data_IF_920471297479
#
_entry.id   IF_920471297479
#
_cell.length_a   1.000
_cell.length_b   1.000
_cell.length_c   1.000
_cell.angle_alpha   90.00
_cell.angle_beta   90.00
_cell.angle_gamma   90.00
#
_symmetry.space_group_name_H-M   'P 1'
#
loop_
_entity.id
_entity.type
_entity.pdbx_description
1 polymer ?
#
# COMPACT_ATOMS: atom_id res chain seq x y z
N UNK A 1 -18.27 0.87 6.63
CA UNK A 1 -17.80 1.07 5.11
C UNK A 1 -17.37 2.62 5.22
N UNK A 2 -16.17 2.69 4.95
CA UNK A 2 -15.65 3.93 4.85
C UNK A 2 -14.91 4.61 3.16
N UNK A 3 -14.81 5.66 2.90
CA UNK A 3 -14.87 6.10 1.44
C UNK A 3 -13.79 7.43 1.37
N UNK A 4 -13.01 6.60 0.95
CA UNK A 4 -12.16 7.86 0.22
C UNK A 4 -11.41 7.98 -1.33
N UNK A 5 -11.46 8.91 -1.62
CA UNK A 5 -11.12 9.44 -2.38
C UNK A 5 -10.19 10.23 -3.55
N UNK A 6 -9.16 10.27 -4.00
CA UNK A 6 -8.10 10.85 -4.40
C UNK A 6 -7.91 11.57 -5.79
N UNK A 7 -7.63 12.53 -6.15
CA UNK A 7 -6.95 12.63 -8.15
C UNK A 7 -5.90 13.55 -7.86
N UNK A 8 -5.10 12.54 -8.47
CA UNK A 8 -3.18 12.52 -8.97
C UNK A 8 -3.08 11.51 -9.41
N UNK A 9 -1.54 11.80 -9.92
CA UNK A 9 -1.24 10.19 -10.07
C UNK A 9 0.14 9.60 -9.84
N UNK A 10 -1.05 9.35 -8.79
CA UNK A 10 -0.17 8.60 -7.36
C UNK A 10 -0.02 7.13 -7.93
N UNK A 11 1.07 6.50 -7.93
CA UNK A 11 1.91 5.01 -8.19
C UNK A 11 1.48 4.78 -7.14
N UNK A 12 1.62 4.94 -5.68
CA UNK A 12 2.30 4.27 -4.40
C UNK A 12 1.26 5.09 -3.28
N UNK A 13 0.60 4.61 -2.25
CA UNK A 13 -0.03 4.71 -1.38
C UNK A 13 -0.18 3.79 0.11
N UNK A 14 0.50 4.16 1.29
CA UNK A 14 -0.32 3.43 2.34
C UNK A 14 -1.58 4.02 3.48
N UNK A 15 -2.15 3.53 3.62
CA UNK A 15 -3.52 3.69 4.42
C UNK A 15 -3.27 2.60 5.98
N UNK A 16 -3.07 3.40 6.82
CA UNK A 16 -3.54 2.91 8.48
C UNK A 16 -4.31 2.74 8.70
N UNK A 17 -4.86 1.50 9.64
CA UNK A 17 -6.31 1.61 10.37
C UNK A 17 -5.72 1.16 11.72
N UNK A 18 -5.57 2.48 12.58
CA UNK A 18 -4.93 2.23 14.04
C UNK A 18 -5.18 1.73 14.92
N UNK A 19 -6.81 2.03 15.09
CA UNK A 19 -8.00 1.04 15.62
C UNK A 19 -7.67 -0.87 15.98
N UNK A 20 -7.72 -0.90 15.15
CA UNK A 20 -7.46 -2.10 14.62
C UNK A 20 -5.89 -2.75 14.35
N UNK A 21 -5.11 -1.80 14.36
CA UNK A 21 -3.73 -2.38 14.05
C UNK A 21 -2.89 -2.87 12.90
N UNK A 22 -3.93 -2.56 12.15
CA UNK A 22 -3.52 -2.93 10.66
C UNK A 22 -3.20 -1.44 9.67
N UNK A 23 -2.40 -1.86 8.32
CA UNK A 23 -2.12 -1.69 7.61
C UNK A 23 -2.50 -2.11 6.17
N UNK A 24 -2.59 -1.08 4.89
CA UNK A 24 -2.40 -1.58 3.85
C UNK A 24 -1.69 -0.55 2.93
N UNK A 25 -0.41 -1.37 2.02
CA UNK A 25 -0.25 -0.38 0.88
C UNK A 25 -0.72 -0.98 -0.77
N UNK A 26 -0.62 0.32 -1.30
CA UNK A 26 -1.11 0.04 -2.32
C UNK A 26 -0.37 0.34 -3.62
N UNK A 27 -0.26 -0.21 -4.80
CA UNK A 27 0.95 0.23 -5.81
C UNK A 27 -0.04 0.21 -7.19
N UNK A 28 -0.02 0.86 -7.73
CA UNK A 28 -0.64 1.25 -9.21
C UNK A 28 0.38 0.90 -10.04
N UNK A 29 0.32 -0.51 -10.93
CA UNK A 29 1.15 -1.20 -11.75
C UNK A 29 0.35 -0.79 -13.66
N UNK A 30 0.00 0.39 -13.72
CA UNK A 30 -0.10 0.35 -15.43
C UNK A 30 -2.03 0.67 -14.70
N UNK A 31 -2.99 0.17 -15.10
CA UNK A 31 -4.17 0.51 -14.82
C UNK A 31 -4.66 -0.94 -13.61
N UNK A 32 -3.76 -1.82 -12.79
CA UNK A 32 -4.20 -2.43 -12.07
C UNK A 32 -3.95 -2.54 -10.61
N UNK A 33 -4.55 -1.93 -9.58
CA UNK A 33 -4.03 -1.46 -8.33
C UNK A 33 -3.78 -2.89 -7.65
N UNK A 34 -2.51 -3.40 -7.03
CA UNK A 34 -2.56 -4.22 -6.57
C UNK A 34 -2.13 -3.58 -4.90
N UNK A 35 -3.23 -4.62 -3.99
CA UNK A 35 -3.35 -4.48 -2.60
C UNK A 35 -2.92 -5.20 -1.77
N UNK A 36 -2.03 -4.44 -0.85
CA UNK A 36 -0.81 -5.38 0.11
C UNK A 36 -1.05 -5.24 1.26
N UNK A 37 -1.15 -6.47 2.44
CA UNK A 37 -0.86 -6.00 3.81
C UNK A 37 0.37 -4.79 4.54
N UNK A 38 0.15 -4.68 4.39
CA UNK A 38 1.38 -3.83 4.91
C UNK A 38 2.10 -4.28 6.34
N UNK A 39 2.22 -5.46 6.63
CA UNK A 39 2.87 -5.94 7.47
C UNK A 39 3.63 -6.94 7.16
N UNK A 40 4.90 -7.02 7.28
CA UNK A 40 6.23 -8.38 7.28
C UNK A 40 5.50 -9.33 8.05
N UNK A 41 5.29 -11.04 7.65
CA UNK A 41 5.45 -11.94 8.47
C UNK A 41 6.29 -12.32 9.25
N UNK A 42 7.38 -11.64 9.37
CA UNK A 42 8.30 -11.63 10.29
C UNK A 42 7.95 -10.93 11.40
N UNK A 43 7.91 -9.79 12.14
CA UNK A 43 7.56 -8.95 13.22
C UNK A 43 6.42 -7.99 12.05
N UNK A 44 6.18 -7.91 11.65
CA UNK A 44 4.78 -6.76 11.47
C UNK A 44 5.41 -5.62 10.67
N UNK A 45 7.31 -5.60 10.49
CA UNK A 45 7.12 -4.63 9.76
C UNK A 45 6.76 -4.10 8.52
N UNK A 46 6.60 -2.47 8.04
CA UNK A 46 5.85 -1.89 7.22
C UNK A 46 6.50 -2.28 5.80
N UNK A 47 5.50 -2.98 5.12
CA UNK A 47 5.89 -3.54 3.55
C UNK A 47 6.57 -2.67 2.44
N UNK A 48 5.70 -1.10 2.53
CA UNK A 48 5.75 0.04 1.92
C UNK A 48 6.99 0.81 1.97
N UNK A 49 8.07 0.30 3.20
CA UNK A 49 9.58 0.85 3.08
C UNK A 49 10.05 0.12 2.89
N UNK A 50 10.41 -1.23 2.49
CA UNK A 50 10.72 -2.28 2.03
C UNK A 50 11.86 -1.34 1.02
N UNK A 51 12.90 -1.91 0.61
CA UNK A 51 13.82 -1.48 -0.71
C UNK A 51 13.74 -2.34 -1.47
N UNK A 52 13.49 -2.24 -2.63
CA UNK A 52 14.05 -3.24 -4.23
C UNK A 52 15.30 -3.29 -4.21
N UNK A 53 16.44 -4.22 -3.97
CA UNK A 53 17.32 -4.44 -4.67
C UNK A 53 17.89 -4.68 -6.03
N UNK A 54 18.75 -5.12 -6.60
CA UNK A 54 19.38 -5.14 -7.58
C UNK A 54 19.27 -6.75 -8.36
N UNK A 55 18.69 -7.81 -7.59
CA UNK A 55 18.09 -8.57 -8.17
C UNK A 55 15.96 -8.45 -8.30
N UNK A 56 15.47 -7.50 -8.08
CA UNK A 56 14.41 -6.63 -8.11
C UNK A 56 13.32 -7.91 -6.96
N UNK A 57 14.49 -8.08 -5.75
CA UNK A 57 13.19 -8.43 -5.13
C UNK A 57 13.20 -7.76 -3.58
N UNK A 58 12.19 -7.76 -3.01
CA UNK A 58 11.67 -6.67 -2.23
C UNK A 58 12.43 -7.23 -0.88
N UNK A 59 13.26 -6.16 0.23
CA UNK A 59 14.21 -6.65 1.17
C UNK A 59 13.68 -6.32 2.43
N UNK A 60 13.45 -6.37 3.47
CA UNK A 60 12.86 -5.67 4.87
C UNK A 60 14.13 -4.86 5.11
N UNK A 61 13.48 -3.67 5.88
CA UNK A 61 14.75 -2.86 6.02
C UNK A 61 15.31 -3.31 7.46
N UNK A 62 14.71 -3.71 8.43
CA UNK A 62 15.52 -3.71 9.87
C UNK A 62 16.03 -5.64 9.36
N UNK A 63 16.20 -6.37 8.64
CA UNK A 63 16.84 -7.65 8.89
C UNK A 63 17.20 -7.80 7.50
N UNK A 64 16.90 -6.99 6.88
CA UNK A 64 17.72 -7.37 5.05
C UNK A 64 17.02 -8.56 4.74
N UNK A 65 16.40 -9.41 4.70
CA UNK A 65 15.66 -10.28 4.97
C UNK A 65 14.68 -10.23 3.50
N UNK A 66 14.78 -10.72 2.02
CA UNK A 66 14.00 -10.86 0.88
C UNK A 66 12.61 -11.51 1.84
N UNK A 67 11.50 -10.63 1.12
CA UNK A 67 10.22 -11.35 1.31
C UNK A 67 9.38 -11.40 0.60
N UNK A 68 9.74 -13.05 0.59
CA UNK A 68 9.22 -13.84 -0.72
C UNK A 68 7.84 -13.95 -0.77
N UNK A 69 6.63 -13.42 -0.45
CA UNK A 69 5.31 -13.32 -0.44
C UNK A 69 4.97 -12.08 -0.12
N UNK A 70 4.55 -11.17 -0.48
CA UNK A 70 3.23 -10.30 -0.22
C UNK A 70 1.80 -11.12 -0.27
N UNK A 71 0.79 -10.05 0.89
CA UNK A 71 0.40 -10.81 1.26
C UNK A 71 -1.32 -9.71 0.84
N UNK A 72 -2.52 -10.53 0.29
CA UNK A 72 -3.57 -9.29 -0.54
C UNK A 72 -4.19 -9.28 1.06
N UNK A 73 -4.72 -7.98 0.91
CA UNK A 73 -5.69 -7.44 1.61
C UNK A 73 -6.67 -7.56 1.55
N UNK A 74 -8.00 -7.81 1.97
CA UNK A 74 -9.12 -8.59 1.59
C UNK A 74 -9.99 -7.46 2.19
N UNK A 75 -9.86 -6.60 3.02
CA UNK A 75 -10.82 -5.56 4.08
C UNK A 75 -10.53 -3.92 3.33
N UNK A 76 -10.07 -3.75 1.96
CA UNK A 76 -9.44 -3.05 1.11
C UNK A 76 -9.91 -3.24 0.09
N UNK A 77 -10.48 -2.37 -0.67
CA UNK A 77 -10.93 -2.38 -1.99
C UNK A 77 -10.50 -0.83 -2.66
N UNK A 78 -9.55 -1.34 -4.17
CA UNK A 78 -9.08 -0.11 -5.11
C UNK A 78 -9.81 0.03 -5.82
N UNK A 79 -10.30 1.03 -6.76
CA UNK A 79 -10.22 1.40 -7.83
C UNK A 79 -9.66 2.13 -8.49
N UNK A 80 -9.00 2.29 -9.73
CA UNK A 80 -8.35 3.54 -10.21
C UNK A 80 -8.67 3.47 -11.87
N UNK A 81 -9.32 4.79 -11.97
CA UNK A 81 -10.04 5.14 -13.34
C UNK A 81 -8.93 6.12 -14.12
N UNK A 82 -7.62 5.41 -14.88
CA UNK A 82 -6.69 6.08 -15.43
C UNK A 82 -6.90 7.49 -16.04
N UNK A 83 -7.63 7.46 -16.80
CA UNK A 83 -8.42 8.69 -17.70
C UNK A 83 -8.78 9.48 -16.95
N UNK A 84 -8.98 9.64 -15.38
CA UNK A 84 -9.24 11.02 -14.76
C UNK A 84 -8.14 10.57 -13.36
N UNK A 85 -7.02 10.08 -13.36
CA UNK A 85 -6.36 9.98 -12.66
C UNK A 85 -7.05 9.71 -11.22
N UNK A 86 -8.13 9.09 -11.15
CA UNK A 86 -9.35 8.95 -9.93
C UNK A 86 -9.12 7.71 -9.10
N UNK A 87 -8.06 7.51 -7.71
CA UNK A 87 -7.94 6.31 -7.20
C UNK A 87 -9.35 6.75 -5.96
N UNK A 88 -10.13 5.72 -6.12
CA UNK A 88 -11.59 5.26 -5.06
C UNK A 88 -10.85 4.26 -4.31
N UNK A 89 -11.01 4.41 -2.96
CA UNK A 89 -11.01 3.17 -2.06
C UNK A 89 -11.86 3.38 -1.09
N UNK A 90 -12.33 1.87 -0.84
CA UNK A 90 -13.17 1.59 0.36
C UNK A 90 -12.75 0.49 1.09
N UNK A 91 -12.90 0.67 2.45
CA UNK A 91 -12.85 0.07 3.15
C UNK A 91 -13.83 -0.71 3.97
N UNK A 92 -14.08 -1.49 4.85
CA UNK A 92 -14.67 -2.40 5.50
C UNK A 92 -14.02 -2.05 7.28
N UNK A 93 -14.50 -0.78 7.10
CA UNK A 93 -14.05 0.13 8.77
C UNK A 93 -14.71 0.68 9.10
N UNK A 94 -14.99 0.60 10.38
CA UNK A 94 -16.16 1.54 11.21
C UNK A 94 -15.35 2.50 12.45
N UNK A 95 -13.91 2.87 11.77
CA UNK A 95 -13.22 3.80 12.60
C UNK A 95 -13.66 5.40 12.13
N UNK A 96 -12.94 6.28 12.86
CA UNK A 96 -13.04 7.77 12.63
C UNK A 96 -12.00 7.89 11.40
N UNK A 97 -10.85 7.24 12.18
CA UNK A 97 -9.99 7.96 11.29
C UNK A 97 -8.28 6.53 10.71
N UNK A 98 -8.30 6.99 9.28
CA UNK A 98 -7.41 6.14 8.98
C UNK A 98 -6.60 6.20 7.88
N UNK A 99 -5.54 7.41 8.05
CA UNK A 99 -4.77 8.52 7.38
C UNK A 99 -4.12 7.53 6.19
N UNK A 100 -4.42 8.54 5.15
CA UNK A 100 -3.88 7.77 3.89
C UNK A 100 -2.47 8.95 3.47
N UNK A 101 -1.41 8.20 3.16
CA UNK A 101 0.03 8.99 3.36
C UNK A 101 0.36 8.42 1.43
N UNK A 102 1.21 9.59 0.98
CA UNK A 102 1.32 9.15 -0.56
C UNK A 102 3.00 9.07 -0.68
N UNK A 103 3.45 7.82 -1.21
CA UNK A 103 5.17 7.89 -1.23
C UNK A 103 4.96 8.49 -2.55
N UNK A 104 5.97 9.52 -2.95
CA UNK A 104 6.33 9.84 -4.32
C UNK A 104 7.24 9.20 -4.69
N UNK A 105 6.93 8.59 -5.60
CA UNK A 105 8.10 7.95 -6.34
C UNK A 105 9.26 8.64 -7.34
N UNK A 106 10.02 9.12 -6.39
CA UNK A 106 10.87 10.12 -6.96
C UNK A 106 12.57 8.99 -6.50
N UNK A 107 12.60 7.78 -6.73
CA UNK A 107 14.05 7.68 -6.39
C UNK A 107 14.47 7.38 -8.05
N UNK A 108 15.56 8.50 -8.03
CA UNK A 108 16.27 8.57 -8.99
C UNK A 108 17.44 7.04 -8.75
N UNK A 109 17.59 6.78 -9.85
CA UNK A 109 18.68 5.78 -9.81
C UNK A 109 19.33 6.67 -11.31
#
# INVERSE_FOLDING_TARGET
MAVKIFRDNIQNFHISFPDENKGVYCEILGDKPKIINNQCKHRGGPIHLCKIDQDNKRRCIWHNLVINKLETCNFVGVVYIKSMKKITVVADYNGNNWPVSFTSSNINI
#
